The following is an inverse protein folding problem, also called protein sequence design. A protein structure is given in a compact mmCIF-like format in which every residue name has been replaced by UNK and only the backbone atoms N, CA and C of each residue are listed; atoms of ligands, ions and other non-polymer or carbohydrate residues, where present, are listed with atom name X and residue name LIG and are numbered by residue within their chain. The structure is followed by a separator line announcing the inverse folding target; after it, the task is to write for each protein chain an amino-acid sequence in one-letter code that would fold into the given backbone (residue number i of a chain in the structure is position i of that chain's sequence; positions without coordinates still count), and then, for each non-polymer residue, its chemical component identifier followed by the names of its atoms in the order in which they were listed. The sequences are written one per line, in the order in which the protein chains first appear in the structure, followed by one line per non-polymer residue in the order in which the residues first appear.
data_IF_958472619743
#
_entry.id   IF_958472619743
#
_cell.length_a   1.000
_cell.length_b   1.000
_cell.length_c   1.000
_cell.angle_alpha   90.00
_cell.angle_beta   90.00
_cell.angle_gamma   90.00
#
_symmetry.space_group_name_H-M   'P 1'
#
loop_
_entity.id
_entity.type
_entity.pdbx_description
1 polymer ?
#
# COMPACT_ATOMS: atom_id res chain seq x y z
N UNK A 1 20.12 -14.30 -57.70
CA UNK A 1 20.53 -13.50 -56.72
C UNK A 1 20.86 -12.37 -56.34
N UNK A 2 18.99 -11.51 -56.33
CA UNK A 2 19.54 -10.23 -55.78
C UNK A 2 18.29 -9.98 -54.84
N UNK A 3 17.03 -10.77 -55.74
CA UNK A 3 15.45 -10.22 -54.92
C UNK A 3 15.58 -11.14 -53.41
N UNK A 4 16.48 -11.92 -52.81
CA UNK A 4 16.33 -12.63 -51.46
C UNK A 4 16.90 -11.36 -50.43
N UNK A 5 18.05 -10.74 -50.95
CA UNK A 5 18.83 -9.37 -49.83
C UNK A 5 17.87 -8.51 -49.50
N UNK A 6 16.51 -8.38 -50.59
CA UNK A 6 16.03 -7.19 -50.31
C UNK A 6 14.93 -7.18 -49.20
N UNK A 7 14.26 -8.51 -49.24
CA UNK A 7 13.13 -9.14 -48.06
C UNK A 7 13.81 -9.07 -46.72
N UNK A 8 14.83 -9.68 -46.19
CA UNK A 8 15.44 -9.60 -44.92
C UNK A 8 15.67 -8.26 -44.22
N UNK A 9 15.75 -7.32 -45.13
CA UNK A 9 16.19 -6.00 -44.34
C UNK A 9 14.99 -4.98 -43.99
N UNK A 10 13.34 -5.45 -44.20
CA UNK A 10 12.48 -4.72 -43.35
C UNK A 10 11.87 -5.55 -42.28
N UNK A 11 12.24 -6.61 -41.75
CA UNK A 11 11.95 -7.40 -40.54
C UNK A 11 13.13 -7.48 -39.49
N UNK A 12 13.77 -6.37 -39.55
CA UNK A 12 14.50 -5.87 -37.88
C UNK A 12 13.97 -5.04 -37.19
N UNK A 13 13.17 -3.97 -37.22
CA UNK A 13 12.74 -3.15 -36.38
C UNK A 13 11.47 -3.38 -35.98
N UNK A 14 11.16 -4.66 -35.62
CA UNK A 14 9.87 -5.11 -34.33
C UNK A 14 10.12 -5.41 -32.87
N UNK A 15 12.10 -5.26 -33.09
CA UNK A 15 12.69 -5.23 -31.53
C UNK A 15 12.32 -4.40 -30.40
N UNK A 16 10.72 -4.70 -30.09
CA UNK A 16 10.66 -5.16 -28.53
C UNK A 16 11.02 -3.62 -27.35
N UNK A 17 10.34 -2.94 -28.19
CA UNK A 17 9.95 -2.05 -26.78
C UNK A 17 9.18 -2.53 -25.34
N UNK A 18 10.08 -3.39 -25.21
CA UNK A 18 10.17 -3.94 -23.35
C UNK A 18 10.03 -2.69 -22.50
N UNK A 19 9.07 -2.17 -22.84
CA UNK A 19 8.94 -1.08 -22.05
C UNK A 19 9.44 -1.32 -20.00
N UNK A 20 10.14 -1.62 -19.91
CA UNK A 20 9.87 -1.60 -18.49
C UNK A 20 8.72 -0.68 -17.54
N UNK A 21 7.19 -1.53 -17.64
CA UNK A 21 6.80 -0.66 -17.42
C UNK A 21 7.26 0.03 -15.67
N UNK A 22 7.70 0.81 -15.72
CA UNK A 22 7.51 1.28 -14.45
C UNK A 22 6.76 1.75 -13.39
N UNK A 23 7.01 1.08 -12.32
CA UNK A 23 5.82 0.17 -11.21
C UNK A 23 4.97 2.18 -10.46
N UNK A 24 5.58 3.20 -10.99
CA UNK A 24 4.23 4.19 -10.71
C UNK A 24 3.32 3.97 -10.69
N UNK A 25 2.56 3.98 -9.49
CA UNK A 25 0.67 4.46 -9.87
C UNK A 25 0.42 5.58 -8.56
N UNK A 26 -0.31 5.84 -8.45
CA UNK A 26 -1.23 6.47 -7.95
C UNK A 26 -1.62 6.27 -6.25
N UNK A 27 -0.68 7.07 -5.17
CA UNK A 27 -0.72 6.78 -3.80
C UNK A 27 -1.92 6.37 -3.26
N UNK A 28 -2.30 5.33 -3.08
CA UNK A 28 -3.54 4.48 -2.32
C UNK A 28 -3.63 5.39 -1.08
N UNK A 29 -5.05 5.66 -0.72
CA UNK A 29 -5.49 6.03 0.37
C UNK A 29 -6.74 5.52 0.92
N UNK A 30 -6.66 3.76 1.39
CA UNK A 30 -7.31 2.76 1.11
C UNK A 30 -8.35 3.33 2.79
N UNK A 31 -9.23 3.09 2.77
CA UNK A 31 -10.61 3.42 3.82
C UNK A 31 -11.55 1.79 4.12
N UNK A 32 -11.55 1.75 5.46
CA UNK A 32 -12.66 0.75 5.87
C UNK A 32 -13.74 1.15 6.65
N UNK A 33 -14.83 0.24 7.03
CA UNK A 33 -16.11 0.48 7.90
C UNK A 33 -15.41 -0.26 9.19
N UNK A 34 -16.19 0.58 10.29
CA UNK A 34 -15.91 -0.19 11.75
C UNK A 34 -17.31 -0.97 11.84
N UNK A 35 -17.14 -1.90 12.68
CA UNK A 35 -18.36 -2.89 12.40
C UNK A 35 -19.11 -2.18 14.13
N UNK A 36 -20.68 -2.16 13.92
CA UNK A 36 -21.22 -1.18 15.14
C UNK A 36 -21.17 -1.92 16.59
N UNK A 37 -21.27 -1.05 17.49
CA UNK A 37 -21.27 -1.57 18.98
C UNK A 37 -19.34 -1.53 19.22
N UNK A 38 -18.61 -1.32 18.23
CA UNK A 38 -17.24 -1.55 19.00
C UNK A 38 -16.94 -0.44 19.66
N UNK A 39 -16.10 -0.32 20.99
CA UNK A 39 -15.63 0.92 21.35
C UNK A 39 -13.95 1.45 20.92
N UNK A 40 -14.06 2.13 21.12
CA UNK A 40 -12.89 3.53 20.52
C UNK A 40 -11.62 2.47 20.63
N UNK A 41 -11.65 1.75 22.18
CA UNK A 41 -10.38 0.78 22.77
C UNK A 41 -10.51 -0.28 21.56
N UNK A 42 -11.68 -0.77 21.15
CA UNK A 42 -11.37 -1.78 20.88
C UNK A 42 -11.72 -1.90 19.04
N UNK A 43 -11.73 -0.53 18.34
CA UNK A 43 -11.33 -0.63 17.63
C UNK A 43 -9.93 -0.43 17.28
N UNK A 44 -8.92 0.42 18.13
CA UNK A 44 -7.43 0.92 18.21
C UNK A 44 -6.64 -0.48 18.42
N UNK A 45 -7.39 -1.17 19.59
CA UNK A 45 -6.53 -2.48 19.96
C UNK A 45 -6.49 -3.72 18.36
N UNK A 46 -7.73 -3.91 17.88
CA UNK A 46 -8.00 -4.17 16.19
C UNK A 46 -7.03 -3.88 15.05
N UNK A 47 -7.11 -2.52 15.11
CA UNK A 47 -5.31 -1.74 14.08
C UNK A 47 -4.61 -2.30 14.58
N UNK A 48 -4.12 -2.02 16.00
CA UNK A 48 -2.88 -2.88 16.48
C UNK A 48 -2.72 -4.43 16.06
N UNK A 49 -3.53 -4.83 16.13
CA UNK A 49 -3.48 -6.90 15.92
C UNK A 49 -3.41 -6.48 14.31
N UNK A 50 -3.85 -6.03 13.47
CA UNK A 50 -3.81 -5.89 11.99
C UNK A 50 -2.49 -5.19 11.45
N UNK A 51 -2.21 -4.40 11.90
CA UNK A 51 -0.55 -3.76 12.17
C UNK A 51 0.37 -4.95 11.98
N UNK A 52 0.31 -5.71 13.65
CA UNK A 52 1.09 -6.54 13.81
C UNK A 52 1.44 -8.00 13.25
N UNK A 53 0.23 -8.21 12.13
CA UNK A 53 0.15 -9.36 11.27
C UNK A 53 0.70 -8.95 9.98
N UNK A 54 0.76 -7.99 9.46
CA UNK A 54 1.65 -7.15 8.45
C UNK A 54 2.96 -7.18 8.32
N UNK A 55 3.34 -6.77 9.69
CA UNK A 55 4.74 -6.60 10.05
C UNK A 55 5.29 -4.58 9.51
N UNK A 56 3.52 -3.86 10.72
CA UNK A 56 3.93 -2.80 10.26
C UNK A 56 3.99 -2.63 11.89
N UNK A 57 5.40 -2.02 12.45
CA UNK A 57 5.55 -1.73 13.74
C UNK A 57 5.68 -0.23 14.21
N UNK A 58 4.04 -0.57 15.26
CA UNK A 58 3.67 0.96 15.92
C UNK A 58 4.55 1.56 16.39
N UNK A 59 4.81 2.92 15.64
CA UNK A 59 5.57 3.98 16.26
C UNK A 59 4.96 4.78 17.30
N UNK A 60 3.58 5.24 16.72
CA UNK A 60 3.35 6.08 17.93
C UNK A 60 1.46 6.19 17.92
N UNK A 61 1.20 6.17 18.86
CA UNK A 61 -0.53 5.90 19.15
C UNK A 61 -0.84 7.33 19.83
N UNK A 62 -1.93 7.92 19.35
CA UNK A 62 -2.70 9.14 20.00
C UNK A 62 -3.66 9.31 19.72
N UNK A 63 -4.94 8.51 20.80
CA UNK A 63 -6.52 8.46 20.89
C UNK A 63 -6.93 7.95 19.37
N UNK A 64 -7.12 8.35 19.02
CA UNK A 64 -7.72 8.38 17.05
C UNK A 64 -6.96 8.14 16.02
N UNK A 65 -5.88 7.95 16.23
CA UNK A 65 -4.76 8.39 15.47
C UNK A 65 -3.73 7.02 15.88
N UNK A 66 -3.21 5.95 14.95
CA UNK A 66 -2.44 5.48 15.31
C UNK A 66 -1.27 4.96 13.75
N UNK A 67 -0.19 5.87 14.01
CA UNK A 67 1.07 5.43 13.20
C UNK A 67 1.76 3.97 13.35
N UNK A 68 2.34 3.49 12.00
CA UNK A 68 2.91 2.66 12.11
C UNK A 68 3.86 2.49 10.80
N UNK A 69 5.03 2.15 10.98
CA UNK A 69 5.91 1.67 10.07
C UNK A 69 5.83 0.44 9.23
N UNK A 70 6.39 0.30 8.22
CA UNK A 70 7.17 -1.15 7.91
C UNK A 70 8.14 -0.87 7.04
N UNK A 71 9.49 -1.32 7.75
CA UNK A 71 10.93 -1.52 7.48
C UNK A 71 11.24 -2.55 6.65
N UNK A 72 11.65 -2.33 5.56
CA UNK A 72 12.41 -3.30 4.91
C UNK A 72 13.71 -3.01 4.47
N UNK A 73 15.02 -3.84 4.45
CA UNK A 73 16.34 -3.09 5.02
C UNK A 73 16.68 -1.99 3.73
N UNK A 74 16.10 -1.36 2.68
CA UNK A 74 16.51 -0.34 1.86
C UNK A 74 15.04 0.15 1.25
N UNK A 75 13.69 0.20 2.07
CA UNK A 75 12.64 0.45 1.48
C UNK A 75 11.59 0.34 2.66
N UNK A 76 10.98 1.66 2.77
CA UNK A 76 10.20 2.08 3.80
C UNK A 76 8.87 2.84 3.64
N UNK A 77 8.33 2.27 4.78
CA UNK A 77 6.58 3.32 4.40
C UNK A 77 5.76 3.85 5.94
N UNK A 78 5.77 5.15 6.25
CA UNK A 78 5.46 5.10 7.57
C UNK A 78 4.20 5.68 7.05
N UNK A 79 2.65 5.57 7.79
CA UNK A 79 1.43 5.40 7.80
C UNK A 79 0.83 5.70 8.64
N UNK A 80 -0.37 6.82 8.85
CA UNK A 80 -1.12 7.21 9.39
C UNK A 80 -2.31 6.63 9.29
N UNK A 81 -2.63 5.78 10.71
CA UNK A 81 -4.09 5.19 10.66
C UNK A 81 -5.23 5.88 11.54
N UNK A 82 -6.19 7.08 10.64
CA UNK A 82 -7.04 8.03 11.77
C UNK A 82 -8.49 6.96 11.54
N UNK A 83 -9.35 6.89 12.49
CA UNK A 83 -10.69 6.22 12.76
C UNK A 83 -11.32 6.71 13.77
N UNK A 84 -12.59 6.52 13.67
CA UNK A 84 -13.12 6.97 14.42
C UNK A 84 -14.22 5.34 14.76
N UNK A 85 -15.71 5.91 15.44
CA UNK A 85 -16.78 5.21 15.16
C UNK A 85 -17.26 3.88 14.35
N UNK A 86 -17.37 4.79 13.05
CA UNK A 86 -18.02 3.94 11.82
C UNK A 86 -16.65 4.05 10.93
N UNK A 87 -16.00 4.47 10.74
CA UNK A 87 -14.57 4.34 9.77
C UNK A 87 -13.20 4.32 10.25
N UNK A 88 -12.29 3.81 9.01
CA UNK A 88 -10.95 4.08 9.33
C UNK A 88 -10.43 4.53 7.95
N UNK A 89 -9.15 5.28 7.71
CA UNK A 89 -8.43 5.95 6.77
C UNK A 89 -6.48 4.95 7.03
N UNK A 90 -6.08 4.91 6.00
CA UNK A 90 -4.95 4.80 5.92
C UNK A 90 -4.23 5.62 5.21
N UNK A 91 -3.43 6.95 5.76
CA UNK A 91 -2.68 7.96 4.78
C UNK A 91 -1.14 7.43 4.58
N UNK A 92 -0.21 7.82 3.74
CA UNK A 92 0.84 7.71 3.67
C UNK A 92 1.35 8.95 4.34
N UNK A 93 2.77 8.88 5.28
CA UNK A 93 3.52 10.36 6.05
C UNK A 93 4.68 10.28 4.97
N UNK A 94 5.51 9.05 5.34
CA UNK A 94 6.57 9.33 4.98
C UNK A 94 7.32 8.07 4.43
N UNK A 95 8.08 8.18 2.61
CA UNK A 95 8.56 6.36 2.45
C UNK A 95 10.19 6.78 1.92
N UNK A 96 10.41 5.64 2.18
CA UNK A 96 11.94 5.34 1.86
C UNK A 96 12.41 4.54 0.78
N UNK A 97 13.25 4.83 -0.24
CA UNK A 97 13.12 3.79 -1.47
C UNK A 97 11.68 3.52 -2.43
N UNK A 98 10.73 4.13 -2.23
CA UNK A 98 9.60 3.96 -3.02
C UNK A 98 9.58 5.03 -4.10
N UNK A 99 10.97 5.70 -4.20
CA UNK A 99 10.41 6.76 -5.61
C UNK A 99 9.22 7.29 -5.59
N UNK A 100 9.41 8.09 -4.35
CA UNK A 100 7.57 8.82 -4.39
C UNK A 100 7.92 10.19 -5.31
N UNK A 101 7.08 10.37 -6.05
CA UNK A 101 6.57 11.50 -6.68
C UNK A 101 5.64 12.52 -6.50
N UNK A 102 6.06 13.72 -6.20
CA UNK A 102 5.00 14.45 -5.18
C UNK A 102 4.21 15.27 -5.96
N UNK A 103 4.65 15.78 -7.40
CA UNK A 103 4.03 16.60 -7.97
C UNK A 103 3.10 15.88 -8.64
N UNK A 104 2.92 14.34 -9.11
CA UNK A 104 2.06 13.44 -9.85
C UNK A 104 1.33 12.62 -8.93
N UNK A 105 1.33 12.62 -7.66
CA UNK A 105 0.99 11.52 -6.67
C UNK A 105 1.00 10.71 -6.64
N UNK A 106 2.34 9.94 -7.21
CA UNK A 106 2.47 8.76 -7.71
C UNK A 106 3.56 8.43 -6.59
N UNK A 107 3.47 6.79 -6.61
CA UNK A 107 4.59 5.84 -5.65
C UNK A 107 4.99 4.30 -6.41
N UNK A 108 6.08 3.95 -6.01
CA UNK A 108 5.89 2.60 -6.77
C UNK A 108 5.22 1.66 -6.31
N UNK A 109 4.40 0.94 -6.95
CA UNK A 109 3.46 -0.25 -6.38
C UNK A 109 3.42 -0.69 -5.39
N UNK A 110 4.42 -1.46 -4.98
CA UNK A 110 4.72 -1.99 -3.88
C UNK A 110 3.81 -1.45 -2.87
N UNK A 111 4.43 0.04 -2.34
CA UNK A 111 3.20 0.71 -1.29
C UNK A 111 1.84 0.56 -0.85
N UNK A 112 1.07 -0.13 -2.36
CA UNK A 112 -0.23 -0.02 -2.83
C UNK A 112 -0.14 -1.23 -2.17
N UNK A 113 0.35 -2.16 -2.78
CA UNK A 113 0.29 -3.69 -2.14
C UNK A 113 0.66 -3.54 -0.70
N UNK A 114 1.16 -2.86 0.29
CA UNK A 114 1.50 -2.84 1.35
C UNK A 114 0.09 -2.22 2.14
N UNK A 115 -0.21 -1.55 1.91
CA UNK A 115 -1.20 -0.26 2.43
C UNK A 115 -2.99 -1.56 2.21
N UNK A 116 -3.14 -2.06 1.18
CA UNK A 116 -4.07 -3.05 0.47
C UNK A 116 -3.62 -4.10 1.76
N UNK A 117 -2.74 -4.56 2.10
CA UNK A 117 -2.69 -5.81 3.00
C UNK A 117 -3.15 -5.31 4.50
N UNK A 118 -2.26 -4.38 4.95
CA UNK A 118 -2.87 -3.81 5.95
C UNK A 118 -3.91 -3.63 6.09
N UNK A 119 -5.12 -2.81 4.90
CA UNK A 119 -6.50 -2.89 4.94
C UNK A 119 -7.03 -4.10 5.23
N UNK A 120 -6.53 -5.25 5.04
CA UNK A 120 -7.38 -6.55 5.05
C UNK A 120 -7.08 -7.53 6.06
N UNK A 121 -6.18 -6.66 7.08
CA UNK A 121 -5.47 -7.49 8.11
C UNK A 121 -6.67 -6.63 8.75
N UNK A 122 -6.50 -5.12 8.92
CA UNK A 122 -7.52 -4.62 10.16
C UNK A 122 -8.74 -5.03 10.12
N UNK A 123 -9.59 -5.01 8.43
CA UNK A 123 -10.84 -5.78 8.33
C UNK A 123 -10.84 -6.64 9.11
N UNK A 124 -9.78 -7.72 8.65
CA UNK A 124 -10.24 -9.11 9.61
C UNK A 124 -10.25 -9.10 11.11
N UNK A 125 -9.24 -7.97 11.82
CA UNK A 125 -9.26 -8.08 13.37
C UNK A 125 -10.30 -7.54 13.38
N UNK A 126 -11.03 -6.43 12.96
CA UNK A 126 -12.08 -5.92 13.28
C UNK A 126 -13.05 -7.00 13.44
N UNK A 127 -13.18 -7.72 12.22
CA UNK A 127 -14.66 -9.11 12.13
C UNK A 127 -14.08 -9.58 13.45
N UNK A 128 -13.24 -10.30 13.68
CA UNK A 128 -12.97 -10.86 14.78
C UNK A 128 -12.90 -10.24 16.66
N UNK A 129 -12.66 -8.89 16.27
CA UNK A 129 -13.82 -8.17 17.64
C UNK A 129 -14.90 -8.22 17.95
N UNK A 130 -15.84 -8.42 16.82
CA UNK A 130 -17.42 -8.78 17.00
C UNK A 130 -17.96 -10.40 17.44
N UNK A 131 -17.08 -11.30 17.20
CA UNK A 131 -17.08 -12.55 17.71
C UNK A 131 -16.92 -12.35 19.10
N UNK A 132 -16.09 -12.27 19.74
CA UNK A 132 -15.98 -12.49 21.29
C UNK A 132 -16.65 -11.53 22.55
#
# INVERSE_FOLDING_TARGET
MKALVKIFTCILCAFTLVGCAYKHQQIMTPNGNIPAGLTTKQVQDAIKVGCSSYNWEITRISGTEVEAKMNKTNVAATVRIDFDKSNYSISLVESTGLMQNRSKNEIHSRYNTWVTNLKNAIDTSLKNETIK
#
